data_IF_289483536486
#
_entry.id   IF_289483536486
#
_cell.length_a   1.000
_cell.length_b   1.000
_cell.length_c   1.000
_cell.angle_alpha   90.00
_cell.angle_beta   90.00
_cell.angle_gamma   90.00
#
_symmetry.space_group_name_H-M   'P 1'
#
loop_
_entity.id
_entity.type
_entity.pdbx_description
1 polymer ?
#
# COMPACT_ATOMS: atom_id res chain seq x y z
N UNK A 1 10.22 -5.79 11.68
CA UNK A 1 9.91 -5.19 10.69
C UNK A 1 8.44 -5.91 10.09
N UNK A 2 7.77 -4.54 9.85
CA UNK A 2 6.43 -5.13 9.80
C UNK A 2 6.17 -5.19 8.18
N UNK A 3 5.52 -6.29 7.33
CA UNK A 3 5.46 -6.26 6.01
C UNK A 3 4.33 -5.38 6.10
N UNK A 4 4.13 -5.01 4.59
CA UNK A 4 3.13 -4.00 4.06
C UNK A 4 2.16 -5.25 4.65
N UNK A 5 1.61 -6.17 4.16
CA UNK A 5 0.39 -6.29 4.46
C UNK A 5 0.03 -6.40 5.48
N UNK A 6 0.68 -6.49 6.45
CA UNK A 6 0.34 -6.34 8.16
C UNK A 6 -0.05 -4.84 8.34
N UNK A 7 0.52 -3.84 7.55
CA UNK A 7 0.31 -2.21 8.07
C UNK A 7 -1.65 -2.28 7.18
N UNK A 8 -1.86 -3.02 5.71
CA UNK A 8 -2.53 -2.44 5.10
C UNK A 8 -3.68 -3.58 4.92
N UNK A 9 -3.28 -4.02 6.36
CA UNK A 9 -4.31 -5.14 6.50
C UNK A 9 -5.99 -5.04 6.40
N UNK A 10 -5.94 -4.44 7.17
CA UNK A 10 -7.76 -3.76 7.47
C UNK A 10 -8.42 -3.32 6.02
N UNK A 11 -7.14 -2.19 5.48
CA UNK A 11 -7.65 -1.94 4.06
C UNK A 11 -7.77 -2.76 2.91
N UNK A 12 -7.07 -3.74 2.63
CA UNK A 12 -7.00 -4.70 1.99
C UNK A 12 -7.92 -5.87 2.53
N UNK A 13 -8.59 -6.13 3.54
CA UNK A 13 -9.71 -7.27 3.97
C UNK A 13 -10.95 -6.50 2.95
N UNK A 14 -11.18 -5.19 3.42
CA UNK A 14 -12.38 -4.02 3.20
C UNK A 14 -12.38 -4.03 1.63
N UNK A 15 -11.21 -4.11 0.44
CA UNK A 15 -11.49 -3.84 -1.08
C UNK A 15 -11.70 -5.49 -0.99
N UNK A 16 -11.21 -6.24 -1.25
CA UNK A 16 -11.09 -7.40 -1.38
C UNK A 16 -12.26 -8.02 -1.09
N UNK A 17 -12.92 -7.47 0.20
CA UNK A 17 -14.08 -8.00 0.53
C UNK A 17 -15.74 -7.98 -0.40
N UNK A 18 -14.85 -6.80 -1.58
CA UNK A 18 -15.93 -6.58 -2.59
C UNK A 18 -16.10 -7.91 -3.70
N UNK A 19 -14.89 -8.76 -3.74
CA UNK A 19 -15.29 -9.87 -4.52
C UNK A 19 -13.98 -10.50 -3.96
N UNK A 20 -14.08 -11.55 -3.06
CA UNK A 20 -13.76 -12.45 -2.42
C UNK A 20 -13.23 -13.69 -3.15
N UNK A 21 -14.31 -14.31 -4.16
CA UNK A 21 -13.85 -15.17 -4.89
C UNK A 21 -13.54 -14.77 -6.28
N UNK A 22 -13.19 -13.86 -7.20
CA UNK A 22 -12.11 -13.50 -8.04
C UNK A 22 -10.61 -13.33 -7.27
N UNK A 23 -10.52 -12.93 -6.12
CA UNK A 23 -9.25 -13.08 -5.40
C UNK A 23 -8.91 -14.44 -5.10
N UNK A 24 -9.55 -14.85 -4.72
CA UNK A 24 -9.35 -17.09 -4.38
C UNK A 24 -8.81 -17.39 -5.50
N UNK A 25 -9.69 -17.42 -6.59
CA UNK A 25 -9.36 -17.77 -8.02
C UNK A 25 -8.19 -17.40 -8.34
N UNK A 26 -7.97 -16.10 -8.35
CA UNK A 26 -6.61 -15.67 -8.42
C UNK A 26 -5.31 -15.93 -8.05
N UNK A 27 -5.23 -16.35 -6.65
CA UNK A 27 -4.34 -16.73 -6.26
C UNK A 27 -4.08 -17.63 -5.81
N UNK A 28 -5.29 -18.75 -6.76
CA UNK A 28 -5.25 -20.01 -6.46
C UNK A 28 -4.52 -20.20 -8.13
N UNK A 29 -4.72 -19.97 -9.14
CA UNK A 29 -4.48 -19.05 -10.31
C UNK A 29 -2.46 -19.27 -10.51
N UNK A 30 -2.36 -18.41 -9.35
CA UNK A 30 -0.68 -18.06 -9.45
C UNK A 30 0.14 -19.08 -7.97
N UNK A 31 -0.97 -19.88 -8.12
CA UNK A 31 -0.14 -21.38 -7.09
C UNK A 31 0.28 -20.88 -5.89
N UNK A 32 -0.19 -19.61 -5.21
CA UNK A 32 0.13 -19.30 -3.52
C UNK A 32 -0.32 -19.98 -2.56
N UNK A 33 -1.58 -20.60 -3.20
CA UNK A 33 -2.57 -21.78 -2.39
C UNK A 33 -2.75 -23.16 -2.58
N UNK A 34 -2.33 -24.06 -2.02
CA UNK A 34 -2.72 -25.46 -2.32
C UNK A 34 -4.15 -25.84 -3.02
N UNK A 35 -3.97 -26.92 -3.43
CA UNK A 35 -5.84 -27.07 -3.63
C UNK A 35 -6.53 -27.52 -2.52
N UNK A 36 -6.05 -27.74 -1.26
CA UNK A 36 -6.35 -28.12 0.02
C UNK A 36 -6.71 -27.11 0.75
N UNK A 37 -5.98 -25.87 0.68
CA UNK A 37 -6.53 -24.76 1.03
C UNK A 37 -7.27 -24.04 0.72
N UNK A 38 -7.67 -23.75 -1.06
CA UNK A 38 -8.50 -23.66 -2.15
C UNK A 38 -9.84 -24.15 -1.51
N UNK A 39 -9.96 -25.68 -1.33
CA UNK A 39 -11.18 -26.39 -0.78
C UNK A 39 -11.48 -26.28 0.57
N UNK A 40 -10.64 -25.73 1.77
CA UNK A 40 -10.91 -25.57 2.63
C UNK A 40 -11.32 -23.77 2.46
N UNK A 41 -10.88 -22.77 2.29
CA UNK A 41 -11.74 -21.15 1.79
C UNK A 41 -12.78 -21.05 1.46
N UNK A 42 -12.79 -22.20 0.42
CA UNK A 42 -14.01 -22.30 -0.45
C UNK A 42 -15.25 -23.36 0.37
N UNK A 43 -14.78 -24.29 1.21
CA UNK A 43 -15.88 -24.81 1.38
C UNK A 43 -15.85 -23.94 3.24
N UNK A 44 -16.63 -23.06 3.26
CA UNK A 44 -17.73 -23.31 3.71
C UNK A 44 -17.53 -23.51 5.42
N UNK A 45 -17.10 -22.07 6.17
CA UNK A 45 -17.53 -21.62 7.38
C UNK A 45 -18.66 -20.08 6.92
N UNK A 46 -19.68 -20.50 7.98
CA UNK A 46 -20.84 -19.09 7.57
C UNK A 46 -20.53 -17.95 7.79
N UNK A 47 -19.01 -17.62 6.91
CA UNK A 47 -18.75 -16.23 7.31
C UNK A 47 -19.65 -15.11 6.30
N UNK A 48 -19.06 -13.89 6.27
CA UNK A 48 -19.67 -12.82 5.59
C UNK A 48 -18.57 -12.81 4.61
N UNK A 49 -18.52 -12.32 3.34
CA UNK A 49 -17.52 -11.92 2.00
C UNK A 49 -16.17 -11.65 3.01
N UNK A 50 -15.89 -10.77 3.82
CA UNK A 50 -14.72 -10.06 4.78
C UNK A 50 -14.12 -11.27 5.77
N UNK A 51 -14.99 -12.36 6.33
CA UNK A 51 -14.38 -13.26 6.87
C UNK A 51 -13.40 -14.11 6.27
N UNK A 52 -14.09 -14.49 4.82
CA UNK A 52 -13.20 -15.11 3.53
C UNK A 52 -11.87 -14.39 3.26
N UNK A 53 -12.09 -13.32 3.08
CA UNK A 53 -10.39 -12.53 3.00
C UNK A 53 -9.60 -12.62 3.90
N UNK A 54 -10.44 -12.34 5.33
CA UNK A 54 -9.76 -12.27 6.50
C UNK A 54 -8.61 -13.77 6.65
N UNK A 55 -9.50 -14.43 6.55
CA UNK A 55 -8.76 -16.41 6.42
C UNK A 55 -7.93 -16.58 5.71
N UNK A 56 -8.01 -16.04 4.08
CA UNK A 56 -7.15 -16.09 2.82
C UNK A 56 -6.03 -14.97 3.45
N UNK A 57 -6.38 -14.43 3.78
CA UNK A 57 -5.03 -13.20 4.18
C UNK A 57 -4.43 -13.71 5.36
N UNK A 58 -4.90 -13.95 6.12
CA UNK A 58 -4.01 -14.39 7.89
C UNK A 58 -3.36 -16.02 6.62
N UNK A 59 -4.09 -16.98 6.06
CA UNK A 59 -3.26 -18.03 5.49
C UNK A 59 -1.80 -17.91 4.85
N UNK A 60 -2.45 -16.51 4.12
CA UNK A 60 -1.21 -15.98 3.15
C UNK A 60 0.23 -15.78 4.37
N UNK A 61 -0.35 -14.82 5.23
CA UNK A 61 0.79 -14.30 6.24
C UNK A 61 1.04 -15.61 7.10
N UNK A 62 0.68 -16.38 7.26
CA UNK A 62 0.88 -17.88 8.11
C UNK A 62 1.98 -18.53 7.20
N UNK A 63 1.57 -18.42 5.80
CA UNK A 63 2.60 -19.06 5.31
C UNK A 63 3.62 -18.24 4.59
N UNK A 64 4.18 -17.15 4.92
CA UNK A 64 5.09 -15.82 4.45
C UNK A 64 5.27 -15.88 3.10
N UNK A 65 3.97 -16.15 2.56
CA UNK A 65 4.17 -15.82 1.09
C UNK A 65 3.57 -14.45 0.92
N UNK A 66 3.44 -13.77 1.69
CA UNK A 66 2.74 -12.18 1.55
C UNK A 66 3.42 -11.22 0.35
N UNK A 67 4.95 -11.17 0.56
CA UNK A 67 5.69 -10.72 -1.12
C UNK A 67 5.11 -10.90 -2.20
N UNK A 68 4.59 -12.33 -2.62
CA UNK A 68 4.30 -13.15 -3.81
C UNK A 68 2.69 -12.37 -3.99
N UNK A 69 1.73 -12.83 -2.61
CA UNK A 69 0.58 -11.88 -2.91
C UNK A 69 0.65 -10.38 -3.02
N UNK A 70 1.69 -9.79 -2.42
CA UNK A 70 1.49 -8.28 -2.83
C UNK A 70 1.91 -8.34 -4.34
N UNK A 71 2.65 -8.44 -5.44
CA UNK A 71 2.72 -8.46 -6.75
C UNK A 71 1.41 -8.99 -7.13
N UNK A 72 0.42 -10.34 -7.00
CA UNK A 72 -0.20 -10.71 -7.36
C UNK A 72 -1.83 -9.71 -7.15
N UNK A 73 -1.59 -8.98 -6.22
CA UNK A 73 -2.23 -7.39 -5.85
C UNK A 73 -1.89 -6.25 -6.71
N UNK A 74 -0.74 -6.54 -7.26
CA UNK A 74 -0.13 -5.34 -8.06
C UNK A 74 -0.61 -5.71 -9.78
N UNK A 75 -0.63 -6.86 -9.88
CA UNK A 75 -1.26 -7.67 -11.15
C UNK A 75 -2.29 -6.55 -12.43
N UNK A 76 -2.21 -6.01 -13.46
CA UNK A 76 -3.08 -5.04 -13.64
C UNK A 76 -4.73 -5.84 -13.90
N UNK A 77 -4.47 -7.09 -14.20
CA UNK A 77 -5.93 -8.00 -14.14
C UNK A 77 -6.76 -7.63 -12.95
N UNK A 78 -5.74 -7.45 -11.68
CA UNK A 78 -6.15 -7.02 -10.52
C UNK A 78 -6.48 -5.75 -9.91
N UNK A 79 -5.67 -5.02 -10.40
CA UNK A 79 -5.70 -3.57 -10.31
C UNK A 79 -6.85 -3.20 -11.27
N UNK A 80 -7.67 -3.38 -12.26
CA UNK A 80 -8.82 -3.72 -13.16
C UNK A 80 -9.76 -3.54 -12.50
N UNK A 81 -10.23 -4.90 -11.43
CA UNK A 81 -10.81 -5.09 -10.30
C UNK A 81 -11.59 -4.60 -9.32
N UNK A 82 -10.12 -3.87 -8.64
CA UNK A 82 -9.84 -3.34 -7.64
C UNK A 82 -8.82 -2.22 -8.00
N UNK A 83 -9.11 -1.00 -8.58
CA UNK A 83 -8.61 0.59 -8.81
C UNK A 83 -8.33 1.05 -7.34
N UNK A 84 -8.94 1.00 -6.10
CA UNK A 84 -8.19 1.22 -4.87
C UNK A 84 -7.34 0.40 -4.78
N UNK A 85 -6.53 -0.59 -4.94
CA UNK A 85 -5.15 -1.56 -4.48
C UNK A 85 -4.23 -0.53 -4.90
N UNK A 86 -4.45 0.32 -5.87
CA UNK A 86 -3.23 1.36 -6.25
C UNK A 86 -2.98 2.58 -5.73
N UNK A 87 -4.06 2.74 -4.42
CA UNK A 87 -3.85 3.87 -3.52
C UNK A 87 -3.19 3.52 -2.39
N UNK A 88 -3.20 1.73 -1.65
CA UNK A 88 -2.13 1.62 -1.25
C UNK A 88 -0.75 1.85 -1.09
N UNK A 89 -0.20 1.59 0.28
CA UNK A 89 1.39 2.36 0.31
C UNK A 89 1.94 0.87 0.55
N UNK A 90 2.36 0.33 -0.89
CA UNK A 90 3.33 -1.44 -0.79
C UNK A 90 4.36 -1.39 -0.85
N UNK A 91 4.97 -0.23 -0.91
CA UNK A 91 6.56 -0.11 -0.44
C UNK A 91 6.89 0.04 0.88
N UNK A 92 8.33 -0.70 1.11
CA UNK A 92 9.45 -0.66 2.18
C UNK A 92 9.79 0.73 2.93
N UNK A 93 8.99 1.25 3.32
CA UNK A 93 10.10 2.74 3.73
C UNK A 93 11.30 1.72 4.63
N UNK A 94 12.32 1.88 3.81
CA UNK A 94 13.73 2.09 4.29
C UNK A 94 13.78 3.74 4.76
N UNK A 95 14.90 3.73 5.89
CA UNK A 95 14.79 5.29 6.28
C UNK A 95 15.00 6.96 5.43
N UNK A 96 14.98 5.92 4.37
CA UNK A 96 15.90 7.66 3.59
C UNK A 96 14.91 7.63 2.36
N UNK A 97 13.78 7.04 1.89
CA UNK A 97 13.11 7.74 0.89
C UNK A 97 12.16 9.27 1.52
N UNK A 98 12.83 10.21 1.41
CA UNK A 98 12.09 11.04 1.57
C UNK A 98 10.96 11.74 0.56
N UNK A 99 11.67 10.87 -0.57
CA UNK A 99 10.34 11.20 -1.96
C UNK A 99 9.51 11.09 -1.62
N UNK A 100 8.91 9.89 -1.18
CA UNK A 100 7.98 8.96 -0.79
C UNK A 100 7.29 9.64 0.37
N UNK A 101 8.11 9.38 1.31
CA UNK A 101 7.08 10.49 2.20
C UNK A 101 6.72 11.86 1.91
N UNK A 102 7.45 12.86 1.11
CA UNK A 102 6.78 14.05 0.71
C UNK A 102 5.73 13.62 -0.53
N UNK A 103 5.98 12.62 -1.20
CA UNK A 103 4.97 12.60 -2.28
C UNK A 103 3.19 12.03 -1.55
N UNK A 104 3.64 11.00 -0.63
CA UNK A 104 2.16 10.63 0.12
C UNK A 104 1.52 11.98 0.71
N UNK A 105 2.55 12.92 1.60
CA UNK A 105 2.11 13.80 2.23
C UNK A 105 1.10 14.69 1.27
N UNK A 106 2.03 14.91 -0.03
CA UNK A 106 1.85 15.93 -0.47
C UNK A 106 -0.05 15.32 -1.12
N UNK A 107 -0.02 13.97 -1.46
CA UNK A 107 -1.52 14.08 -2.09
C UNK A 107 -2.45 13.55 -0.96
N UNK A 108 -1.95 13.08 0.34
CA UNK A 108 -3.11 13.34 1.42
C UNK A 108 -3.42 14.94 1.04
N UNK A 109 -2.65 15.50 1.28
CA UNK A 109 -2.57 16.83 1.56
C UNK A 109 -4.15 17.60 0.46
N UNK A 110 -3.68 17.24 -0.76
CA UNK A 110 -4.29 17.55 -1.82
C UNK A 110 -5.16 16.52 -1.99
N UNK A 111 -6.07 15.87 -1.19
CA UNK A 111 -7.08 15.18 -1.14
C UNK A 111 -8.35 16.29 -0.34
N UNK A 112 -7.75 16.26 0.60
CA UNK A 112 -8.68 17.09 1.73
C UNK A 112 -9.62 18.02 1.69
N UNK A 113 -10.83 18.15 1.55
CA UNK A 113 -11.47 19.05 1.35
C UNK A 113 -11.79 19.85 2.76
N UNK A 114 -10.96 20.95 2.03
CA UNK A 114 -10.75 21.80 3.44
C UNK A 114 -11.69 22.75 3.27
N UNK A 115 -12.84 22.37 4.02
CA UNK A 115 -13.67 23.11 4.36
C UNK A 115 -13.17 24.01 5.93
N UNK A 116 -12.88 25.04 5.96
CA UNK A 116 -12.71 26.41 6.70
C UNK A 116 -11.41 26.15 7.03
N UNK A 117 -10.00 26.02 6.93
CA UNK A 117 -8.35 26.37 7.38
C UNK A 117 -7.46 26.42 5.97
N UNK A 118 -7.58 27.68 5.93
CA UNK A 118 -6.94 28.68 4.85
C UNK A 118 -5.32 27.89 4.84
N UNK A 119 -5.09 27.44 3.80
CA UNK A 119 -4.19 26.06 2.77
C UNK A 119 -3.22 27.23 2.68
N UNK A 120 -1.68 27.14 2.49
CA UNK A 120 -0.85 28.36 1.82
C UNK A 120 -1.09 28.58 0.55
N UNK A 121 -1.40 29.54 0.30
CA UNK A 121 -1.74 30.03 -1.36
C UNK A 121 -0.38 29.41 -2.19
N UNK A 122 -0.21 28.96 -3.08
CA UNK A 122 0.77 28.76 -4.25
C UNK A 122 1.26 29.74 -4.52
N UNK A 123 3.00 30.03 -3.92
CA UNK A 123 4.05 31.13 -3.66
C UNK A 123 3.89 31.63 -5.75
N UNK A 124 2.95 32.76 -5.48
CA UNK A 124 2.80 33.97 -6.89
C UNK A 124 4.58 34.21 -7.48
N UNK A 125 5.62 33.48 -6.71
CA UNK A 125 6.95 34.06 -6.82
C UNK A 125 7.66 32.97 -6.22
N UNK A 126 8.25 32.10 -7.05
CA UNK A 126 9.65 31.49 -6.77
C UNK A 126 11.05 32.26 -6.67
N UNK A 127 11.12 32.70 -5.47
CA UNK A 127 12.72 33.34 -5.04
C UNK A 127 13.67 31.55 -5.12
N UNK A 128 14.25 31.81 -5.93
CA UNK A 128 15.34 30.71 -6.09
C UNK A 128 16.70 31.36 -5.59
N UNK A 129 16.83 31.52 -4.65
CA UNK A 129 17.72 31.65 -4.23
C UNK A 129 18.95 30.40 -3.86
N UNK A 130 19.86 29.99 -4.78
CA UNK A 130 20.55 29.22 -4.57
C UNK A 130 21.69 29.35 -3.54
N UNK A 131 21.60 28.87 -2.75
CA UNK A 131 23.10 28.72 -1.10
C UNK A 131 24.32 28.28 -1.81
N UNK A 132 24.87 29.60 -1.47
CA UNK A 132 26.39 29.78 -2.20
C UNK A 132 27.36 29.55 -0.94
N UNK A 133 28.00 28.28 -0.33
CA UNK A 133 28.74 28.07 0.64
C UNK A 133 30.13 28.38 0.14
N UNK A 134 30.92 29.67 0.55
CA UNK A 134 32.33 29.58 0.68
C UNK A 134 33.02 29.23 1.71
N UNK A 135 33.41 28.01 1.80
CA UNK A 135 34.60 27.41 2.49
C UNK A 135 35.74 28.64 3.31
N UNK A 136 35.07 29.00 4.24
CA UNK A 136 36.15 30.03 4.88
C UNK A 136 37.46 29.04 5.38
N UNK A 137 38.48 29.32 5.09
CA UNK A 137 39.85 28.39 5.17
C UNK A 137 40.61 29.14 6.77
N UNK A 138 40.63 28.70 7.70
CA UNK A 138 41.16 29.03 9.23
C UNK A 138 42.68 29.45 8.50
N UNK A 139 43.27 30.80 8.57
CA UNK A 139 44.79 30.86 8.85
C UNK A 139 44.77 30.43 10.17
N UNK A 140 45.51 29.65 10.64
CA UNK A 140 46.29 29.25 11.95
C UNK A 140 47.33 30.34 12.23
N UNK A 141 47.42 30.50 13.64
CA UNK A 141 48.61 31.72 13.81
C UNK A 141 49.31 31.45 14.87
#
# INVERSE_FOLDING_TARGET
MEEPIVRNKTAIQGILSTDPQYILDKVFEKELITHRDYNNLRSIEKGTAEDHVINLVDNLIFKGRQAEFVKVLQCDDVLETFPQLRDLDWEHTGPDDLLSTLTRVNREVSRGNYFMAKQMPQPMYTLTKKLVLTEMTIVEH
#
